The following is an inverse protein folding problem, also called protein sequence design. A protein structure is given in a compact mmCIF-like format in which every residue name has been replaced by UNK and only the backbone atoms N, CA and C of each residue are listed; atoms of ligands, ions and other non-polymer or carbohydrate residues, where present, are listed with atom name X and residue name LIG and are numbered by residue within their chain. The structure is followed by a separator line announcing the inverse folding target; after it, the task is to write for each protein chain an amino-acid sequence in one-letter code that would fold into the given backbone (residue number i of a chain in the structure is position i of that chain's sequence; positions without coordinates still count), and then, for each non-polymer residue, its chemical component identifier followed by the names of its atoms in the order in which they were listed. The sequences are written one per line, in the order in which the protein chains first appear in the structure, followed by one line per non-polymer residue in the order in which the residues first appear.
data_IF_680563655189
#
_entry.id   IF_680563655189
#
_cell.length_a   1.000
_cell.length_b   1.000
_cell.length_c   1.000
_cell.angle_alpha   90.00
_cell.angle_beta   90.00
_cell.angle_gamma   90.00
#
_symmetry.space_group_name_H-M   'P 1'
#
loop_
_entity.id
_entity.type
_entity.pdbx_description
1 polymer ?
#
# COMPACT_ATOMS: atom_id res chain seq x y z
N UNK A 1 12.37 -27.81 -17.05
CA UNK A 1 11.04 -28.45 -17.10
C UNK A 1 10.84 -29.51 -15.81
N UNK A 2 11.53 -30.61 -15.44
CA UNK A 2 11.66 -31.26 -14.78
C UNK A 2 11.59 -30.76 -13.07
N UNK A 3 12.76 -30.11 -12.92
CA UNK A 3 12.59 -29.52 -11.52
C UNK A 3 10.68 -28.82 -11.02
N UNK A 4 10.22 -27.65 -11.75
CA UNK A 4 8.94 -27.35 -11.88
C UNK A 4 7.84 -28.46 -11.49
N UNK A 5 7.67 -29.58 -12.38
CA UNK A 5 6.53 -30.42 -12.10
C UNK A 5 7.02 -31.29 -10.74
N UNK A 6 8.33 -31.42 -10.36
CA UNK A 6 8.55 -32.12 -9.00
C UNK A 6 8.52 -31.01 -7.76
N UNK A 7 9.05 -30.05 -8.08
CA UNK A 7 8.33 -28.73 -7.04
C UNK A 7 6.72 -28.93 -6.37
N UNK A 8 6.23 -28.93 -7.67
CA UNK A 8 4.54 -28.72 -8.07
C UNK A 8 4.00 -29.76 -7.12
N UNK A 9 4.74 -31.19 -7.62
CA UNK A 9 4.33 -32.28 -7.04
C UNK A 9 4.41 -32.53 -5.29
N UNK A 10 5.19 -31.99 -5.12
CA UNK A 10 6.19 -32.08 -3.51
C UNK A 10 4.70 -31.17 -2.91
N UNK A 11 4.55 -29.47 -3.56
CA UNK A 11 3.68 -28.82 -3.08
C UNK A 11 2.59 -29.02 -2.96
N UNK A 12 1.74 -29.92 -3.89
CA UNK A 12 0.22 -30.31 -3.98
C UNK A 12 0.26 -31.42 -2.93
N UNK A 13 1.44 -32.41 -2.45
CA UNK A 13 1.60 -33.59 -1.35
C UNK A 13 1.52 -32.96 0.14
N UNK A 14 2.12 -32.07 0.16
CA UNK A 14 2.26 -31.17 1.63
C UNK A 14 0.96 -30.39 1.61
N UNK A 15 0.65 -29.72 0.60
CA UNK A 15 -1.39 -29.40 0.69
C UNK A 15 -2.18 -29.95 1.50
N UNK A 16 -2.03 -31.35 0.28
CA UNK A 16 -3.32 -32.61 0.58
C UNK A 16 -2.93 -33.00 2.21
N UNK A 17 -1.73 -33.79 2.92
CA UNK A 17 -1.48 -33.76 3.56
C UNK A 17 -1.99 -32.71 4.99
N UNK A 18 -1.90 -31.28 4.62
CA UNK A 18 -1.95 -30.22 5.84
C UNK A 18 -3.52 -30.45 5.74
N UNK A 19 -4.01 -30.59 4.70
CA UNK A 19 -5.87 -30.44 4.78
C UNK A 19 -6.37 -31.34 5.31
N UNK A 20 -5.69 -32.80 4.99
CA UNK A 20 -6.15 -33.96 5.39
C UNK A 20 -6.04 -34.14 7.24
N UNK A 21 -4.63 -33.63 7.45
CA UNK A 21 -4.38 -33.77 8.98
C UNK A 21 -5.66 -32.55 9.72
N UNK A 22 -5.69 -31.35 9.36
CA UNK A 22 -6.60 -30.58 9.50
C UNK A 22 -8.11 -31.32 9.81
N UNK A 23 -8.93 -31.69 8.76
CA UNK A 23 -10.12 -32.34 8.54
C UNK A 23 -10.00 -33.79 9.66
N UNK A 24 -8.92 -34.87 9.67
CA UNK A 24 -8.69 -35.97 10.20
C UNK A 24 -8.44 -35.19 11.94
N UNK A 25 -8.51 -34.75 12.07
CA UNK A 25 -7.61 -33.89 13.56
C UNK A 25 -9.03 -33.15 14.25
N UNK A 26 -9.92 -32.60 13.14
CA UNK A 26 -11.25 -31.82 13.71
C UNK A 26 -12.57 -32.11 13.35
N UNK A 27 -12.51 -33.00 12.39
CA UNK A 27 -14.07 -33.77 12.15
C UNK A 27 -15.22 -32.83 11.80
N UNK A 28 -14.77 -31.77 11.79
CA UNK A 28 -16.05 -30.97 11.64
C UNK A 28 -15.55 -30.32 10.45
N UNK A 29 -16.83 -29.78 9.58
CA UNK A 29 -15.75 -28.48 8.49
C UNK A 29 -15.62 -27.18 9.21
N UNK A 30 -15.99 -26.48 9.72
CA UNK A 30 -15.86 -24.99 10.07
C UNK A 30 -14.40 -25.18 11.33
N UNK A 31 -14.06 -25.59 12.15
CA UNK A 31 -12.93 -26.09 13.07
C UNK A 31 -11.84 -26.09 11.97
N UNK A 32 -12.03 -26.63 11.33
CA UNK A 32 -11.23 -27.70 9.79
C UNK A 32 -10.42 -26.22 9.54
N UNK A 33 -11.48 -25.52 8.92
CA UNK A 33 -11.21 -23.97 7.86
C UNK A 33 -10.47 -22.85 8.93
N UNK A 34 -10.90 -23.32 10.18
CA UNK A 34 -10.46 -21.76 10.75
C UNK A 34 -9.12 -22.40 11.75
N UNK A 35 -8.69 -24.03 11.69
CA UNK A 35 -7.07 -23.82 11.89
C UNK A 35 -6.50 -24.04 10.35
N UNK A 36 -6.42 -24.12 9.43
CA UNK A 36 -6.02 -23.94 7.70
C UNK A 36 -5.70 -22.44 7.65
N UNK A 37 -6.76 -21.52 7.86
CA UNK A 37 -6.48 -20.40 8.07
C UNK A 37 -6.15 -19.58 9.25
N UNK A 38 -5.63 -20.00 10.23
CA UNK A 38 -4.60 -19.71 11.41
C UNK A 38 -3.71 -20.11 11.97
N UNK A 39 -3.01 -20.83 11.43
CA UNK A 39 -2.05 -22.14 11.23
C UNK A 39 -1.46 -21.29 10.39
N UNK A 40 0.47 -20.79 11.36
CA UNK A 40 1.55 -19.89 10.54
C UNK A 40 1.99 -21.28 9.30
N UNK A 41 1.89 -22.41 9.77
CA UNK A 41 2.35 -23.57 9.24
C UNK A 41 1.58 -23.90 7.83
N UNK A 42 0.24 -23.78 8.01
CA UNK A 42 -0.85 -24.51 7.38
C UNK A 42 -1.00 -23.33 6.08
N UNK A 43 -0.81 -22.06 6.81
CA UNK A 43 -0.58 -21.24 5.62
C UNK A 43 0.57 -20.79 4.60
N UNK A 44 1.96 -20.88 4.88
CA UNK A 44 2.91 -21.19 4.41
C UNK A 44 2.75 -21.85 3.97
N UNK A 45 2.21 -23.62 3.56
CA UNK A 45 2.08 -24.59 2.28
C UNK A 45 1.12 -24.10 1.82
N UNK A 46 -0.31 -23.57 2.14
CA UNK A 46 -1.52 -23.09 1.23
C UNK A 46 -1.01 -21.84 0.39
N UNK A 47 -0.28 -21.04 1.03
CA UNK A 47 0.64 -19.77 0.00
C UNK A 47 1.45 -20.57 -0.83
N UNK A 48 2.23 -21.45 -0.47
CA UNK A 48 2.87 -21.96 -1.91
C UNK A 48 2.35 -22.84 -2.77
N UNK A 49 1.31 -23.43 -2.60
CA UNK A 49 0.52 -23.63 -3.15
C UNK A 49 -0.55 -22.85 -4.34
N UNK A 50 -0.53 -22.14 -3.93
CA UNK A 50 -0.71 -20.75 -4.83
C UNK A 50 -0.02 -19.97 -5.25
N UNK A 51 0.92 -20.11 -4.88
CA UNK A 51 2.44 -19.81 -5.96
C UNK A 51 2.46 -20.72 -7.31
N UNK A 52 2.19 -21.98 -6.79
CA UNK A 52 2.72 -23.16 -7.58
C UNK A 52 1.29 -22.89 -8.23
N UNK A 53 -0.13 -22.87 -8.01
CA UNK A 53 -1.03 -22.45 -8.80
C UNK A 53 -1.42 -21.52 -10.05
N UNK A 54 -0.20 -20.17 -9.23
CA UNK A 54 0.34 -19.02 -10.56
C UNK A 54 1.06 -19.40 -11.77
N UNK A 55 1.43 -20.19 -11.16
CA UNK A 55 2.90 -20.87 -12.06
C UNK A 55 1.98 -22.14 -12.90
N UNK A 56 1.59 -22.83 -12.57
CA UNK A 56 0.29 -23.58 -13.34
C UNK A 56 -0.46 -22.86 -14.35
N UNK A 57 -1.25 -21.87 -14.24
CA UNK A 57 -1.90 -20.72 -14.49
C UNK A 57 -1.02 -19.88 -15.64
N UNK A 58 -0.29 -19.60 -15.38
CA UNK A 58 1.15 -18.89 -16.22
C UNK A 58 1.29 -20.31 -17.08
N UNK A 59 1.88 -21.33 -17.03
CA UNK A 59 2.08 -22.18 -18.46
C UNK A 59 0.79 -22.35 -19.04
N UNK A 60 -0.51 -22.40 -18.40
CA UNK A 60 -1.68 -22.86 -19.12
C UNK A 60 -2.30 -21.54 -20.14
N UNK A 61 -1.92 -20.67 -19.60
CA UNK A 61 -2.25 -19.56 -20.41
C UNK A 61 -1.10 -19.43 -21.44
N UNK A 62 -0.05 -19.11 -21.43
CA UNK A 62 0.96 -19.81 -22.35
C UNK A 62 0.90 -21.33 -23.22
N UNK A 63 0.16 -21.99 -22.83
CA UNK A 63 0.00 -23.41 -23.71
C UNK A 63 -1.67 -22.87 -24.21
N UNK A 64 -2.77 -22.21 -23.78
CA UNK A 64 -3.45 -21.52 -24.65
C UNK A 64 -3.77 -20.67 -25.49
N UNK A 65 -2.40 -19.40 -24.71
CA UNK A 65 -2.76 -18.00 -25.88
C UNK A 65 -1.48 -17.93 -26.66
N UNK A 66 0.02 -18.67 -26.08
CA UNK A 66 1.31 -18.23 -27.19
C UNK A 66 1.67 -19.57 -27.74
N UNK A 67 0.89 -21.14 -27.75
CA UNK A 67 1.38 -21.89 -28.64
C UNK A 67 2.83 -22.67 -27.81
N UNK A 68 3.44 -23.29 -28.48
CA UNK A 68 4.20 -24.08 -28.25
C UNK A 68 5.90 -23.83 -28.10
N UNK A 69 6.30 -23.80 -26.62
CA UNK A 69 7.55 -23.01 -27.06
C UNK A 69 8.90 -24.38 -27.45
N UNK A 70 9.12 -23.57 -28.76
CA UNK A 70 10.24 -23.60 -29.07
C UNK A 70 11.49 -23.37 -28.09
N UNK A 71 12.27 -24.19 -27.27
CA UNK A 71 13.29 -23.98 -26.63
C UNK A 71 14.23 -22.65 -26.23
N UNK A 72 13.77 -22.45 -25.50
CA UNK A 72 14.26 -21.54 -24.97
C UNK A 72 15.89 -21.88 -24.11
N UNK A 73 17.51 -21.22 -23.77
CA UNK A 73 18.25 -21.79 -23.38
C UNK A 73 17.91 -21.02 -21.80
N UNK A 74 18.59 -21.65 -21.19
CA UNK A 74 18.93 -21.71 -19.34
C UNK A 74 19.14 -20.31 -18.78
N UNK A 75 17.91 -19.91 -18.57
CA UNK A 75 18.25 -18.61 -17.31
C UNK A 75 17.65 -19.34 -16.36
N UNK A 76 18.57 -19.32 -15.01
CA UNK A 76 18.42 -19.52 -13.81
C UNK A 76 17.44 -18.35 -13.10
N UNK A 77 16.72 -18.20 -12.92
CA UNK A 77 15.89 -17.59 -11.99
C UNK A 77 15.94 -18.01 -10.04
N UNK A 78 16.93 -17.29 -9.43
CA UNK A 78 17.18 -17.78 -8.21
C UNK A 78 16.00 -17.19 -7.45
N UNK A 79 15.33 -18.18 -6.80
CA UNK A 79 14.45 -17.39 -6.11
C UNK A 79 14.85 -15.97 -4.79
N UNK A 80 14.07 -15.43 -4.29
CA UNK A 80 13.99 -14.96 -2.92
C UNK A 80 13.58 -15.89 -2.07
N UNK A 81 14.44 -15.96 -1.21
CA UNK A 81 13.97 -16.31 0.26
C UNK A 81 13.87 -15.10 1.12
N UNK A 82 12.38 -14.77 1.19
CA UNK A 82 11.60 -14.00 2.15
C UNK A 82 11.32 -14.19 3.35
N UNK A 83 12.17 -13.26 4.05
CA UNK A 83 12.07 -13.88 5.41
C UNK A 83 10.61 -13.49 5.99
N UNK A 84 10.57 -14.05 7.17
CA UNK A 84 9.54 -13.97 7.91
C UNK A 84 9.33 -12.60 9.31
N UNK A 85 8.22 -12.13 8.66
CA UNK A 85 8.37 -10.90 9.86
C UNK A 85 7.00 -9.95 9.22
N UNK A 86 5.74 -10.37 10.45
CA UNK A 86 4.67 -10.11 10.82
C UNK A 86 3.98 -9.46 9.35
N UNK A 87 3.02 -9.95 8.66
CA UNK A 87 2.02 -9.37 8.01
C UNK A 87 0.88 -10.59 8.20
N UNK A 88 -0.60 -10.17 8.08
CA UNK A 88 -1.75 -10.69 8.15
C UNK A 88 -1.41 -11.36 6.89
N UNK A 89 -2.54 -12.40 6.72
CA UNK A 89 -2.53 -13.28 6.14
C UNK A 89 -3.96 -12.67 4.65
N UNK A 90 -4.44 -11.72 4.79
CA UNK A 90 -5.53 -11.20 3.89
C UNK A 90 -4.54 -10.03 3.35
N UNK A 91 -3.31 -9.15 3.59
CA UNK A 91 -2.87 -8.36 3.09
C UNK A 91 -1.49 -9.39 1.60
N UNK A 92 -1.25 -10.25 2.76
CA UNK A 92 -0.14 -11.08 1.85
C UNK A 92 -0.84 -11.68 0.65
N UNK A 93 -2.24 -12.18 0.52
CA UNK A 93 -2.54 -12.78 -0.44
C UNK A 93 -2.78 -11.40 -1.64
N UNK A 94 -3.48 -10.71 -1.03
CA UNK A 94 -4.13 -8.90 -1.71
C UNK A 94 -2.64 -8.90 -2.87
N UNK A 95 -1.28 -8.89 -2.15
CA UNK A 95 0.05 -9.10 -2.83
C UNK A 95 0.12 -9.64 -3.93
N UNK A 96 -0.38 -11.27 -3.29
CA UNK A 96 0.64 -12.07 -4.68
C UNK A 96 -0.62 -11.91 -5.64
N UNK A 97 -2.26 -11.28 -5.43
CA UNK A 97 -3.13 -11.12 -6.33
C UNK A 97 -2.85 -9.95 -7.20
N UNK A 98 -1.91 -8.86 -6.88
CA UNK A 98 -1.59 -7.82 -7.45
C UNK A 98 -1.02 -8.04 -8.35
N UNK A 99 0.58 -8.90 -8.17
CA UNK A 99 1.67 -9.07 -8.79
C UNK A 99 1.27 -10.26 -9.84
N UNK A 100 0.28 -10.98 -9.91
CA UNK A 100 -0.11 -11.65 -10.60
C UNK A 100 -0.92 -11.09 -11.70
N UNK A 101 -1.87 -9.98 -11.60
CA UNK A 101 -2.85 -9.40 -12.26
C UNK A 101 -1.80 -8.70 -13.40
N UNK A 102 -0.28 -7.55 -12.57
CA UNK A 102 0.43 -7.05 -13.32
C UNK A 102 1.41 -7.96 -14.32
N UNK A 103 1.92 -9.12 -13.97
CA UNK A 103 1.84 -10.35 -15.12
C UNK A 103 1.77 -10.26 -15.99
N UNK A 104 0.01 -10.83 -15.89
CA UNK A 104 -1.33 -11.23 -16.90
C UNK A 104 -1.19 -9.73 -17.58
N UNK A 105 -0.81 -8.35 -17.06
CA UNK A 105 -0.82 -7.40 -18.20
C UNK A 105 0.30 -6.91 -19.13
N UNK A 106 1.32 -6.81 -18.07
CA UNK A 106 2.43 -7.06 -19.27
C UNK A 106 3.12 -8.14 -20.32
N UNK A 107 2.68 -9.51 -20.33
CA UNK A 107 2.39 -10.04 -21.09
C UNK A 107 0.92 -10.02 -22.17
N UNK A 108 0.25 -9.20 -22.17
CA UNK A 108 -0.91 -8.81 -23.08
C UNK A 108 -0.11 -7.50 -24.04
N UNK A 109 0.29 -6.73 -22.68
CA UNK A 109 1.18 -5.67 -23.74
C UNK A 109 2.55 -6.19 -25.19
N UNK A 110 3.11 -7.12 -23.87
CA UNK A 110 4.39 -7.80 -25.28
C UNK A 110 3.72 -8.35 -26.05
N UNK A 111 2.25 -8.90 -25.94
CA UNK A 111 2.23 -9.52 -27.01
C UNK A 111 1.32 -8.86 -28.29
N UNK A 112 0.87 -7.40 -27.81
CA UNK A 112 0.01 -6.63 -28.70
C UNK A 112 1.21 -5.88 -29.79
N UNK A 113 2.70 -5.74 -29.11
CA UNK A 113 3.81 -5.58 -29.30
C UNK A 113 4.36 -5.99 -30.29
N UNK A 114 4.72 -7.53 -30.59
CA UNK A 114 5.00 -8.58 -30.59
C UNK A 114 4.49 -8.25 -31.97
N UNK A 115 3.20 -8.23 -32.39
CA UNK A 115 2.31 -8.67 -32.97
C UNK A 115 1.93 -7.22 -33.91
N UNK A 116 2.13 -6.04 -33.22
CA UNK A 116 2.39 -4.70 -34.39
C UNK A 116 3.47 -5.04 -35.45
N UNK A 117 4.71 -5.83 -34.51
CA UNK A 117 5.67 -5.64 -35.47
C UNK A 117 6.03 -6.48 -36.32
N UNK A 118 5.14 -7.89 -36.27
CA UNK A 118 4.95 -8.86 -37.30
C UNK A 118 4.45 -8.51 -38.12
N UNK A 119 4.78 -8.62 -39.66
CA UNK A 119 4.31 -8.47 -41.05
C UNK A 119 3.24 -9.27 -41.30
N UNK A 120 2.94 -10.32 -41.24
CA UNK A 120 1.34 -11.24 -41.29
C UNK A 120 1.00 -11.92 -40.08
N UNK A 121 0.34 -12.00 -39.78
CA UNK A 121 -0.13 -12.81 -38.49
C UNK A 121 -1.83 -13.20 -38.95
N UNK A 122 -2.35 -14.32 -38.47
CA UNK A 122 -3.01 -14.89 -38.97
C UNK A 122 -4.29 -14.79 -38.13
N UNK A 123 -5.85 -14.90 -38.58
CA UNK A 123 -6.79 -14.53 -38.03
C UNK A 123 -7.20 -15.50 -36.76
N UNK A 124 -6.85 -16.31 -36.47
CA UNK A 124 -6.40 -17.58 -35.29
C UNK A 124 -5.24 -16.38 -34.23
N UNK A 125 -4.37 -16.00 -34.58
CA UNK A 125 -3.75 -15.21 -33.75
C UNK A 125 -4.51 -13.18 -33.25
N UNK A 126 -5.33 -12.75 -34.08
CA UNK A 126 -5.69 -11.97 -34.24
C UNK A 126 -7.26 -12.55 -32.52
N UNK A 127 -8.05 -13.38 -33.20
CA UNK A 127 -8.92 -14.09 -32.76
C UNK A 127 -8.11 -14.09 -30.95
N UNK A 128 -7.12 -14.65 -30.69
CA UNK A 128 -6.12 -15.51 -29.32
C UNK A 128 -6.32 -14.06 -28.38
N UNK A 129 -5.63 -13.10 -28.97
CA UNK A 129 -4.98 -11.72 -28.45
C UNK A 129 -6.82 -11.19 -27.92
N UNK A 130 -7.65 -10.77 -28.52
CA UNK A 130 -9.11 -9.90 -28.22
C UNK A 130 -9.48 -10.97 -27.25
N UNK A 131 -9.59 -12.22 -27.25
CA UNK A 131 -10.32 -12.81 -26.34
C UNK A 131 -9.67 -12.80 -24.86
N UNK A 132 -7.98 -12.46 -25.02
CA UNK A 132 -7.18 -12.71 -23.61
C UNK A 132 -7.85 -11.19 -23.04
N UNK A 133 -7.36 -9.91 -24.28
CA UNK A 133 -7.45 -8.64 -23.57
C UNK A 133 -8.87 -8.43 -23.20
N UNK A 134 -9.87 -9.34 -23.63
CA UNK A 134 -11.43 -8.80 -23.35
C UNK A 134 -11.63 -9.75 -22.00
N UNK A 135 -10.65 -10.74 -21.61
CA UNK A 135 -11.08 -11.66 -20.52
C UNK A 135 -10.29 -10.86 -19.19
N UNK A 136 -9.06 -9.84 -19.50
CA UNK A 136 -8.80 -9.37 -18.98
C UNK A 136 -8.86 -7.83 -17.97
N UNK A 137 -9.39 -7.23 -18.77
CA UNK A 137 -10.65 -5.90 -18.87
C UNK A 137 -11.78 -6.75 -17.73
N UNK A 138 -12.49 -7.82 -18.09
CA UNK A 138 -13.61 -8.79 -17.20
C UNK A 138 -12.64 -8.78 -15.79
N UNK A 139 -11.77 -9.63 -15.72
CA UNK A 139 -11.21 -9.47 -13.84
C UNK A 139 -10.71 -8.38 -13.47
N UNK A 140 -10.09 -7.15 -14.31
CA UNK A 140 -9.58 -6.10 -13.84
C UNK A 140 -11.05 -5.42 -13.15
N UNK A 141 -12.29 -5.43 -13.49
CA UNK A 141 -13.28 -4.66 -13.50
C UNK A 141 -14.13 -5.76 -12.56
N UNK A 142 -13.47 -6.82 -12.08
CA UNK A 142 -14.27 -7.60 -10.46
C UNK A 142 -13.08 -7.33 -9.78
N UNK A 143 -11.90 -7.33 -9.42
CA UNK A 143 -11.39 -6.43 -8.78
C UNK A 143 -11.11 -5.31 -8.16
N UNK A 144 -11.64 -4.93 -9.20
CA UNK A 144 -11.39 -3.18 -9.11
C UNK A 144 -13.18 -3.18 -8.18
N UNK A 145 -14.21 -3.67 -8.54
CA UNK A 145 -15.37 -3.32 -8.10
C UNK A 145 -15.67 -4.45 -6.62
N UNK A 146 -14.63 -4.96 -6.52
CA UNK A 146 -14.81 -5.65 -4.87
C UNK A 146 -13.54 -4.94 -4.38
N UNK A 147 -12.47 -4.12 -4.85
CA UNK A 147 -11.72 -3.47 -3.83
C UNK A 147 -12.60 -2.45 -3.52
N UNK A 148 -13.29 -1.41 -4.20
CA UNK A 148 -14.03 0.00 -4.05
C UNK A 148 -15.31 -0.97 -3.37
N UNK A 149 -15.95 -1.78 -2.94
CA UNK A 149 -16.69 -2.07 -2.27
C UNK A 149 -16.15 -2.52 -0.95
N UNK A 150 -15.36 -3.18 -0.42
CA UNK A 150 -14.98 -3.45 0.38
C UNK A 150 -14.29 -1.77 1.26
N UNK A 151 -13.58 -0.99 0.26
CA UNK A 151 -13.12 0.20 0.93
C UNK A 151 -14.31 0.67 1.56
N UNK A 152 -15.41 1.04 0.75
CA UNK A 152 -16.81 1.78 1.40
C UNK A 152 -17.17 0.89 2.55
N UNK A 153 -17.30 -0.46 2.41
CA UNK A 153 -17.69 -1.23 3.56
C UNK A 153 -16.82 -0.71 4.86
N UNK A 154 -15.27 -0.94 4.66
CA UNK A 154 -14.48 -0.75 5.84
C UNK A 154 -13.25 0.23 5.31
N UNK A 155 -13.66 1.56 5.58
CA UNK A 155 -12.56 2.76 5.32
C UNK A 155 -11.40 2.89 6.24
N UNK A 156 -11.55 2.07 7.40
CA UNK A 156 -10.37 1.92 8.27
C UNK A 156 -9.32 1.78 8.03
N UNK A 157 -8.82 0.97 6.45
CA UNK A 157 -8.03 0.03 6.04
C UNK A 157 -7.09 0.64 5.27
N UNK A 158 -5.97 1.12 5.84
CA UNK A 158 -5.00 1.90 4.65
C UNK A 158 -4.51 1.32 3.78
N UNK A 159 -4.31 0.02 4.16
CA UNK A 159 -3.57 -1.10 2.84
C UNK A 159 -4.72 -0.96 1.94
N UNK A 160 -5.81 -1.48 1.99
CA UNK A 160 -6.80 -1.48 1.01
C UNK A 160 -7.20 -0.15 0.12
N UNK A 161 -6.79 0.97 0.59
CA UNK A 161 -7.13 2.08 -0.62
C UNK A 161 -5.93 2.02 -1.70
N UNK A 162 -4.44 1.63 -0.77
CA UNK A 162 -3.65 1.21 -1.67
C UNK A 162 -3.75 0.36 -3.29
N UNK A 163 -4.06 -0.65 -2.75
CA UNK A 163 -4.68 -1.69 -3.79
C UNK A 163 -5.84 -1.77 -4.70
N UNK A 164 -6.93 -0.93 -4.15
CA UNK A 164 -8.11 0.24 -5.01
C UNK A 164 -6.99 0.97 -6.23
N UNK A 165 -6.37 1.93 -5.76
CA UNK A 165 -5.89 2.33 -6.84
C UNK A 165 -5.01 1.70 -7.58
N UNK A 166 -4.36 0.84 -7.61
CA UNK A 166 -3.43 -0.45 -8.51
C UNK A 166 -4.53 -0.81 -9.51
N UNK A 167 -5.14 -1.27 -8.86
CA UNK A 167 -6.59 -2.11 -10.06
C UNK A 167 -7.30 -0.85 -10.97
N UNK A 168 -7.45 0.14 -10.48
CA UNK A 168 -7.61 1.16 -11.25
C UNK A 168 -6.99 1.56 -12.30
N UNK A 169 -5.88 1.51 -12.10
CA UNK A 169 -4.33 1.81 -12.38
C UNK A 169 -4.32 0.49 -14.04
N UNK A 170 -4.41 -0.15 -13.57
CA UNK A 170 -4.44 -1.26 -14.07
C UNK A 170 -5.53 -1.67 -15.06
N UNK A 171 -6.57 -1.66 -15.33
CA UNK A 171 -8.22 -1.23 -15.49
C UNK A 171 -7.74 -0.26 -16.95
N UNK A 172 -7.65 1.14 -16.19
CA UNK A 172 -6.94 1.89 -17.24
C UNK A 172 -6.35 1.63 -18.38
N UNK A 173 -5.08 0.89 -17.78
CA UNK A 173 -4.10 0.35 -18.86
C UNK A 173 -4.62 -0.69 -19.95
N UNK A 174 -5.32 -1.66 -19.26
CA UNK A 174 -5.90 -2.41 -20.19
C UNK A 174 -6.85 -1.92 -21.07
N UNK A 175 -7.69 -1.40 -21.23
CA UNK A 175 -8.58 -0.65 -22.07
C UNK A 175 -7.60 0.46 -23.04
N UNK A 176 -6.50 0.75 -22.61
CA UNK A 176 -5.48 2.19 -23.63
C UNK A 176 -5.08 0.82 -24.57
N UNK A 177 -4.58 -0.17 -23.58
CA UNK A 177 -4.11 -1.43 -25.06
C UNK A 177 -5.10 -1.92 -25.97
N UNK A 178 -6.07 -2.13 -25.60
CA UNK A 178 -7.44 -2.68 -26.24
C UNK A 178 -7.64 -1.61 -27.12
N UNK A 179 -7.84 -0.21 -26.63
CA UNK A 179 -8.15 1.10 -28.07
C UNK A 179 -6.93 0.70 -28.94
N UNK A 180 -5.72 0.78 -28.92
CA UNK A 180 -4.58 0.90 -29.16
C UNK A 180 -4.26 -0.52 -30.22
N UNK A 181 -4.83 -1.44 -29.70
CA UNK A 181 -5.13 -2.38 -30.63
C UNK A 181 -6.13 -2.65 -31.66
N UNK A 182 -7.54 -1.95 -31.41
CA UNK A 182 -8.27 -1.57 -32.56
C UNK A 182 -7.58 -0.66 -33.47
N UNK A 183 -6.64 0.52 -32.90
CA UNK A 183 -6.39 1.05 -33.95
C UNK A 183 -5.55 0.89 -34.94
N UNK A 184 -4.66 -0.26 -34.59
CA UNK A 184 -3.65 -1.14 -35.21
C UNK A 184 -4.23 -2.38 -36.44
N UNK A 185 -5.71 -2.84 -35.78
CA UNK A 185 -6.23 -3.67 -36.58
C UNK A 185 -7.61 -2.51 -38.06
N UNK A 186 -7.74 -1.35 -37.40
CA UNK A 186 -8.20 -0.36 -38.58
C UNK A 186 -7.34 0.17 -39.52
N UNK A 187 -5.92 -0.21 -38.90
CA UNK A 187 -4.50 0.31 -40.16
C UNK A 187 -4.52 -0.70 -40.70
N UNK A 188 -4.93 -2.14 -40.57
CA UNK A 188 -4.42 -3.36 -40.98
C UNK A 188 -5.97 -3.44 -42.32
N UNK A 189 -6.70 -2.90 -41.84
CA UNK A 189 -8.14 -3.04 -42.32
C UNK A 189 -8.02 -2.01 -44.00
N UNK A 190 -7.15 -0.68 -43.20
CA UNK A 190 -7.13 0.23 -44.44
C UNK A 190 -5.63 0.10 -45.56
N UNK A 191 -5.35 -1.34 -45.28
CA UNK A 191 -4.00 -1.48 -46.06
C UNK A 191 -2.46 -0.22 -45.71
N UNK A 192 -2.92 -0.14 -44.32
CA UNK A 192 -1.79 1.01 -43.73
C UNK A 192 -1.95 2.35 -44.16
N UNK A 193 -2.99 2.56 -44.70
CA UNK A 193 -3.04 4.06 -45.65
C UNK A 193 -3.86 5.20 -44.67
N UNK A 194 -3.15 4.69 -43.08
CA UNK A 194 -4.08 5.77 -42.09
C UNK A 194 -3.15 6.53 -41.79
N UNK A 195 -2.94 8.44 -42.69
CA UNK A 195 -2.06 9.12 -41.94
C UNK A 195 -2.16 9.38 -40.81
N UNK A 196 -3.09 9.51 -40.40
CA UNK A 196 -3.48 10.14 -39.28
C UNK A 196 -2.97 9.17 -37.45
N UNK A 197 -3.18 8.21 -37.90
CA UNK A 197 -2.49 7.06 -36.61
C UNK A 197 -1.50 7.15 -35.56
N UNK A 198 -0.38 7.94 -36.17
CA UNK A 198 0.64 8.43 -35.16
C UNK A 198 0.04 9.38 -33.97
N UNK A 199 -0.87 10.33 -34.72
CA UNK A 199 -1.57 11.50 -33.85
C UNK A 199 -2.39 11.00 -32.87
N UNK A 200 -2.95 10.02 -33.19
CA UNK A 200 -4.18 9.65 -32.28
C UNK A 200 -3.68 8.41 -31.50
N UNK A 201 -2.39 7.77 -31.77
CA UNK A 201 -1.88 6.83 -30.74
C UNK A 201 -0.99 7.98 -29.78
N UNK A 202 -1.09 8.75 -30.10
CA UNK A 202 -0.09 10.19 -29.21
C UNK A 202 -1.19 10.55 -28.23
N UNK A 203 -2.36 10.72 -28.91
CA UNK A 203 -3.22 11.36 -27.88
C UNK A 203 -4.45 10.51 -27.23
N UNK A 204 -4.02 9.38 -27.24
CA UNK A 204 -4.14 7.92 -26.39
C UNK A 204 -3.28 7.99 -25.09
N UNK A 205 -2.15 7.96 -25.53
CA UNK A 205 -0.82 7.74 -24.88
C UNK A 205 -0.84 9.38 -23.54
N UNK A 206 -0.95 10.12 -23.92
CA UNK A 206 -1.40 11.17 -23.44
C UNK A 206 -2.30 11.13 -22.13
N UNK A 207 -3.94 11.02 -22.76
CA UNK A 207 -5.03 10.76 -22.34
C UNK A 207 -4.66 9.63 -21.06
N UNK A 208 -4.23 8.82 -21.48
CA UNK A 208 -3.89 7.73 -20.29
C UNK A 208 -2.48 7.64 -19.34
N UNK A 209 -2.32 8.47 -19.71
CA UNK A 209 -0.72 9.34 -18.89
C UNK A 209 -1.52 10.04 -18.17
N UNK A 210 -2.48 11.54 -18.40
CA UNK A 210 -2.40 12.28 -17.56
C UNK A 210 -3.75 11.57 -16.69
N UNK A 211 -4.49 10.61 -17.13
CA UNK A 211 -5.46 9.95 -16.13
C UNK A 211 -4.85 9.12 -15.04
N UNK A 212 -3.69 8.53 -15.44
CA UNK A 212 -2.42 7.82 -14.19
C UNK A 212 -2.11 9.10 -13.33
N UNK A 213 -1.83 9.81 -13.92
CA UNK A 213 -1.25 11.01 -12.71
C UNK A 213 -2.43 11.71 -12.27
N UNK A 214 -3.42 11.95 -13.23
CA UNK A 214 -4.69 12.30 -11.95
C UNK A 214 -5.14 11.50 -10.77
N UNK A 215 -4.92 9.89 -10.83
CA UNK A 215 -5.45 8.82 -9.77
C UNK A 215 -4.48 8.65 -8.89
N UNK A 216 -2.65 9.17 -9.04
CA UNK A 216 -1.92 9.26 -8.40
C UNK A 216 -1.57 10.56 -7.56
N UNK A 217 -2.33 11.55 -7.88
CA UNK A 217 -2.38 12.67 -7.11
C UNK A 217 -3.38 12.59 -6.05
N UNK A 218 -4.53 12.38 -6.41
CA UNK A 218 -5.92 11.56 -5.91
C UNK A 218 -5.72 10.62 -4.45
N UNK A 219 -4.58 9.37 -5.06
CA UNK A 219 -4.27 8.46 -3.68
C UNK A 219 -3.35 9.68 -2.83
N UNK A 220 -2.63 10.50 -3.43
CA UNK A 220 -1.59 10.89 -2.42
C UNK A 220 -2.38 12.26 -1.71
N UNK A 221 -3.27 12.47 -2.11
CA UNK A 221 -4.50 13.66 -1.52
C UNK A 221 -5.03 13.02 -0.34
N UNK A 222 -5.64 11.69 -0.21
CA UNK A 222 -6.72 11.01 0.72
C UNK A 222 -5.11 10.33 1.38
N UNK A 223 -4.32 9.84 1.47
CA UNK A 223 -3.18 10.05 1.86
C UNK A 223 -3.00 11.35 3.16
N UNK A 224 -2.78 12.18 2.51
CA UNK A 224 -2.56 13.90 3.72
C UNK A 224 -3.89 13.82 4.15
N UNK A 225 -4.83 13.89 3.54
CA UNK A 225 -6.47 13.59 4.61
C UNK A 225 -5.89 12.95 5.54
N UNK A 226 -5.45 11.48 5.65
CA UNK A 226 -5.65 10.53 6.80
C UNK A 226 -4.64 10.91 7.50
N UNK A 227 -3.38 11.34 6.96
CA UNK A 227 -2.45 12.08 7.92
C UNK A 227 -2.78 12.78 8.87
N UNK A 228 -3.83 14.04 8.13
CA UNK A 228 -3.95 14.86 8.92
C UNK A 228 -5.26 15.01 10.03
N UNK A 229 -5.88 13.68 10.09
CA UNK A 229 -6.82 13.34 11.08
C UNK A 229 -5.77 12.89 12.22
N UNK A 230 -5.05 11.80 11.55
CA UNK A 230 -3.99 11.19 12.52
C UNK A 230 -3.02 12.29 13.52
N UNK A 231 -2.91 13.10 12.51
CA UNK A 231 -2.33 14.37 13.58
C UNK A 231 -2.87 14.93 14.50
N UNK A 232 -4.20 15.09 14.35
CA UNK A 232 -5.32 15.91 14.97
C UNK A 232 -5.59 15.26 15.99
N UNK A 233 -5.75 14.34 15.91
CA UNK A 233 -6.17 13.38 17.20
C UNK A 233 -5.06 13.04 17.91
N UNK A 234 -3.81 13.09 17.23
CA UNK A 234 -2.48 12.63 18.65
C UNK A 234 -2.39 14.04 19.08
N UNK A 235 -2.48 15.27 17.94
CA UNK A 235 -2.61 16.63 19.36
C UNK A 235 -3.91 16.78 20.25
N UNK A 236 -5.23 16.19 19.73
CA UNK A 236 -6.10 15.93 20.75
C UNK A 236 -6.10 15.17 21.93
N UNK A 237 -5.41 14.48 21.66
CA UNK A 237 -4.67 13.14 22.70
C UNK A 237 -3.13 14.08 23.45
N UNK A 238 -2.74 14.67 23.11
CA UNK A 238 -1.53 15.80 23.88
C UNK A 238 -2.03 16.43 24.34
N UNK A 239 -3.25 17.49 24.45
CA UNK A 239 -3.33 18.24 25.07
C UNK A 239 -4.51 18.05 25.84
N UNK A 240 -5.01 16.75 26.35
CA UNK A 240 -5.92 16.09 27.06
C UNK A 240 -4.83 15.92 28.14
N UNK A 241 -4.12 15.17 27.72
CA UNK A 241 -2.60 14.27 28.77
C UNK A 241 -1.96 15.20 29.11
N UNK A 242 -1.72 16.23 28.81
CA UNK A 242 -0.67 17.02 29.47
C UNK A 242 -1.27 18.06 30.63
N UNK A 243 -2.53 18.10 30.81
CA UNK A 243 -3.08 18.82 31.74
C UNK A 243 -4.24 17.65 32.54
N UNK A 244 -3.69 16.85 32.52
CA UNK A 244 -4.58 15.56 33.24
C UNK A 244 -4.62 15.58 34.72
N UNK A 245 -3.94 16.04 35.70
CA UNK A 245 -4.03 16.28 37.19
C UNK A 245 -4.55 17.41 37.40
N UNK A 246 -4.43 18.48 36.67
CA UNK A 246 -5.27 20.01 36.73
C UNK A 246 -6.92 19.85 36.36
N UNK A 247 -6.69 19.16 35.48
CA UNK A 247 -8.43 19.14 34.45
C UNK A 247 -9.41 18.50 35.08
N UNK A 248 -8.92 17.00 35.91
CA UNK A 248 -10.04 16.05 36.71
C UNK A 248 -9.46 16.37 38.41
N UNK A 249 -11.04 16.71 39.08
CA UNK A 249 -10.66 16.39 40.43
C UNK A 249 -10.08 15.24 40.64
N UNK A 250 -9.38 15.27 41.70
CA UNK A 250 -9.06 13.82 42.44
C UNK A 250 -10.44 13.40 43.51
N UNK A 251 -11.16 12.22 43.45
CA UNK A 251 -12.50 11.88 44.15
C UNK A 251 -11.75 12.28 45.81
N UNK A 252 -12.80 12.33 46.18
CA UNK A 252 -13.07 12.58 47.71
C UNK A 252 -13.18 10.89 48.54
N UNK A 253 -12.17 10.96 49.51
CA UNK A 253 -12.50 9.14 49.83
C UNK A 253 -14.05 8.84 50.15
N UNK A 254 -15.04 9.60 50.04
CA UNK A 254 -16.82 9.80 50.80
C UNK A 254 -17.50 9.01 49.63
N UNK A 255 -16.72 9.95 48.32
CA UNK A 255 -16.97 9.76 46.94
C UNK A 255 -16.38 7.99 46.61
N UNK A 256 -14.68 7.70 46.73
CA UNK A 256 -15.03 6.88 46.59
C UNK A 256 -15.06 5.42 46.94
N UNK A 257 -15.74 5.51 48.31
CA UNK A 257 -16.41 4.07 49.08
C UNK A 257 -17.82 4.26 48.77
N UNK A 258 -18.56 5.24 48.09
CA UNK A 258 -19.68 5.10 47.84
C UNK A 258 -19.89 4.49 46.10
N UNK A 259 -18.99 4.65 45.04
CA UNK A 259 -19.21 4.01 43.63
C UNK A 259 -18.27 2.84 43.08
N UNK A 260 -18.24 2.25 44.44
CA UNK A 260 -17.09 0.80 44.02
C UNK A 260 -15.70 0.83 43.61
N UNK A 261 -15.25 1.07 44.69
CA UNK A 261 -13.30 1.62 44.75
C UNK A 261 -12.24 0.27 43.55
N UNK A 262 -13.61 -0.17 42.67
CA UNK A 262 -12.69 -0.98 41.81
C UNK A 262 -12.77 -0.34 40.53
N UNK A 263 -11.01 -0.05 40.25
CA UNK A 263 -10.93 0.39 38.64
C UNK A 263 -11.51 -0.77 37.66
N UNK A 264 -12.49 0.10 36.39
CA UNK A 264 -13.38 -1.04 35.19
C UNK A 264 -11.88 -1.40 34.35
N UNK A 265 -11.02 -0.54 34.60
CA UNK A 265 -9.70 -0.94 33.39
C UNK A 265 -8.68 -2.21 34.18
N UNK A 266 -8.17 -1.89 35.04
CA UNK A 266 -7.24 -2.49 35.44
C UNK A 266 -7.93 -3.83 36.98
N UNK A 267 -9.24 -3.55 36.87
CA UNK A 267 -9.54 -4.38 38.41
C UNK A 267 -9.36 -4.58 39.36
N UNK A 268 -8.66 -3.71 39.74
CA UNK A 268 -7.67 -3.06 40.75
C UNK A 268 -8.57 -1.93 41.89
N UNK A 269 -8.21 -2.21 43.31
CA UNK A 269 -8.98 -1.46 44.39
C UNK A 269 -8.22 0.47 43.76
N UNK A 270 -8.95 1.16 44.00
CA UNK A 270 -8.43 2.24 43.88
C UNK A 270 -7.81 3.25 45.17
N UNK A 271 -6.65 3.82 45.31
CA UNK A 271 -6.34 4.49 46.45
C UNK A 271 -6.62 6.03 46.11
N UNK A 272 -5.99 6.23 44.80
CA UNK A 272 -6.07 7.56 43.90
C UNK A 272 -7.14 7.45 43.04
N UNK A 273 -8.47 8.80 42.72
CA UNK A 273 -9.05 8.57 41.72
C UNK A 273 -9.64 9.61 40.94
N UNK A 274 -9.20 9.55 39.42
CA UNK A 274 -9.77 11.25 38.69
C UNK A 274 -11.23 10.66 38.33
N UNK A 275 -12.37 12.06 38.64
CA UNK A 275 -13.18 11.74 38.67
C UNK A 275 -13.70 12.54 37.05
N UNK A 276 -14.14 11.97 36.01
CA UNK A 276 -14.34 12.43 34.74
C UNK A 276 -15.66 13.70 34.91
N UNK A 277 -16.25 14.06 34.24
CA UNK A 277 -17.54 15.16 33.87
C UNK A 277 -18.70 14.22 34.20
N UNK A 278 -18.64 13.07 33.39
CA UNK A 278 -19.85 12.05 33.21
C UNK A 278 -19.71 11.42 34.91
N UNK A 279 -19.09 11.51 36.17
CA UNK A 279 -19.16 11.21 37.14
C UNK A 279 -18.10 9.68 37.55
N UNK A 280 -17.84 9.31 36.28
CA UNK A 280 -17.16 7.97 36.54
C UNK A 280 -15.64 8.19 36.93
N UNK A 281 -15.36 7.06 37.85
CA UNK A 281 -14.15 6.99 38.32
C UNK A 281 -12.65 6.04 37.79
N UNK A 282 -11.38 6.73 37.50
CA UNK A 282 -10.58 5.54 37.18
C UNK A 282 -8.87 6.19 37.50
N UNK A 283 -8.21 5.35 37.82
CA UNK A 283 -6.93 5.42 38.16
C UNK A 283 -6.21 6.07 37.05
N UNK A 284 -5.45 7.19 37.51
CA UNK A 284 -4.27 8.52 36.41
C UNK A 284 -4.41 7.53 35.01
N UNK A 285 -3.30 6.46 35.72
CA UNK A 285 -2.49 5.38 34.53
C UNK A 285 -3.40 4.68 33.62
N UNK A 286 -4.55 4.05 33.94
CA UNK A 286 -5.54 3.50 33.33
C UNK A 286 -6.32 4.54 32.62
N UNK A 287 -6.60 5.68 32.48
CA UNK A 287 -7.55 6.49 32.09
C UNK A 287 -6.10 7.44 30.84
N UNK A 288 -4.88 7.71 31.45
CA UNK A 288 -4.35 7.96 30.44
C UNK A 288 -4.05 7.14 28.98
N UNK A 289 -3.69 5.64 29.85
CA UNK A 289 -3.82 4.53 28.71
C UNK A 289 -5.04 4.42 27.65
N UNK A 290 -6.03 4.74 27.87
CA UNK A 290 -7.42 4.41 27.62
C UNK A 290 -7.65 6.39 26.29
N UNK A 291 -7.13 7.01 26.88
CA UNK A 291 -7.06 7.88 26.65
C UNK A 291 -6.20 8.26 25.10
N UNK A 292 -5.24 7.47 25.12
CA UNK A 292 -4.36 7.19 23.94
C UNK A 292 -4.81 6.69 23.28
N UNK A 293 -6.42 5.83 23.08
CA UNK A 293 -6.70 4.96 21.77
C UNK A 293 -8.37 5.83 21.47
N UNK A 294 -8.90 6.40 23.01
CA UNK A 294 -10.26 6.51 22.59
C UNK A 294 -10.46 7.84 23.40
N UNK A 295 -10.89 9.08 22.90
CA UNK A 295 -11.21 10.31 23.65
C UNK A 295 -12.43 9.92 24.79
N UNK A 296 -13.19 9.22 24.90
CA UNK A 296 -14.47 9.03 25.66
C UNK A 296 -14.56 8.06 27.06
N UNK A 297 -15.61 8.17 27.62
CA UNK A 297 -15.33 7.24 29.30
C UNK A 297 -15.50 5.61 29.00
N UNK A 298 -14.48 5.34 28.97
CA UNK A 298 -14.72 3.43 29.46
C UNK A 298 -15.86 3.09 29.58
N UNK A 299 -16.85 3.86 30.46
CA UNK A 299 -17.88 3.32 30.91
C UNK A 299 -19.38 3.89 29.96
N UNK A 300 -19.05 5.41 30.36
CA UNK A 300 -20.95 5.69 29.12
C UNK A 300 -20.16 5.92 28.04
N UNK A 301 -19.23 5.59 27.36
CA UNK A 301 -18.59 6.54 25.83
C UNK A 301 -19.18 7.67 25.50
N UNK A 302 -19.26 8.61 26.33
CA UNK A 302 -19.86 9.95 26.61
C UNK A 302 -18.27 10.87 26.73
N UNK A 303 -18.00 11.65 25.85
CA UNK A 303 -16.09 12.95 25.10
C UNK A 303 -16.09 13.32 26.75
N UNK A 304 -15.08 13.21 26.82
CA UNK A 304 -14.06 13.30 27.80
C UNK A 304 -13.72 14.86 28.03
N UNK A 305 -14.00 15.63 26.93
CA UNK A 305 -13.83 17.00 26.68
C UNK A 305 -15.20 17.72 25.94
N UNK A 306 -15.75 18.18 26.61
CA UNK A 306 -17.18 18.89 25.73
C UNK A 306 -16.66 19.72 24.50
N UNK A 307 -16.82 19.58 23.48
CA UNK A 307 -17.00 20.59 22.35
C UNK A 307 -17.22 21.93 22.55
N UNK A 308 -16.89 22.95 22.56
CA UNK A 308 -18.03 24.21 23.13
C UNK A 308 -18.52 24.84 22.29
N UNK A 309 -18.64 23.97 21.35
CA UNK A 309 -19.70 24.33 19.84
C UNK A 309 -21.15 23.13 20.12
N UNK A 310 -21.51 22.50 21.31
CA UNK A 310 -22.08 21.74 21.29
C UNK A 310 -23.54 21.89 22.35
N UNK A 311 -23.42 23.00 22.81
CA UNK A 311 -24.25 23.30 23.80
C UNK A 311 -25.68 23.97 23.49
N UNK A 312 -26.41 23.10 22.69
CA UNK A 312 -27.29 24.13 22.02
C UNK A 312 -28.60 22.87 21.74
N UNK A 313 -28.18 21.96 22.15
CA UNK A 313 -29.89 20.72 21.74
C UNK A 313 -29.18 19.59 22.30
N UNK A 314 -29.23 19.37 23.55
CA UNK A 314 -29.11 18.25 24.72
C UNK A 314 -29.62 18.30 26.10
N UNK A 315 -29.59 19.50 26.67
CA UNK A 315 -30.64 19.84 27.83
C UNK A 315 -32.04 19.62 27.67
N UNK A 316 -32.91 19.73 26.56
CA UNK A 316 -34.60 19.55 26.51
C UNK A 316 -34.78 18.89 27.23
N UNK A 317 -34.61 17.76 27.56
CA UNK A 317 -34.95 16.57 28.10
C UNK A 317 -35.24 16.06 29.47
N UNK A 318 -34.28 16.97 30.50
CA UNK A 318 -34.93 16.87 31.89
C UNK A 318 -35.20 18.31 32.86
N UNK A 319 -35.84 19.06 32.48
CA UNK A 319 -36.51 19.75 33.90
C UNK A 319 -38.09 20.37 33.66
N UNK A 320 -39.26 19.40 33.95
CA UNK A 320 -40.04 20.29 34.15
C UNK A 320 -40.44 20.54 35.89
N UNK A 321 -40.84 22.12 35.78
CA UNK A 321 -40.97 22.37 37.53
C UNK A 321 -39.89 23.68 38.08
N UNK A 322 -39.84 24.54 37.90
CA UNK A 322 -40.35 25.50 39.03
C UNK A 322 -39.66 26.78 39.03
N UNK A 323 -40.72 28.23 39.39
CA UNK A 323 -40.76 29.15 38.72
C UNK A 323 -39.93 29.99 39.49
N UNK A 324 -39.85 31.04 39.22
CA UNK A 324 -39.52 32.75 39.47
C UNK A 324 -38.70 33.85 39.43
N UNK A 325 -38.44 34.45 38.84
CA UNK A 325 -38.34 35.77 38.81
C UNK A 325 -36.83 36.35 39.12
N UNK A 326 -36.32 37.69 38.45
CA UNK A 326 -35.56 38.84 39.00
C UNK A 326 -34.29 39.07 38.07
N UNK A 327 -34.97 40.65 37.91
CA UNK A 327 -34.38 41.65 36.98
C UNK A 327 -32.89 41.86 37.72
N UNK A 328 -32.10 42.76 36.27
CA UNK A 328 -30.87 43.65 36.60
C UNK A 328 -30.13 43.49 35.78
N UNK A 329 -29.77 45.28 35.59
CA UNK A 329 -29.15 46.09 34.30
C UNK A 329 -27.71 46.27 34.98
N UNK A 330 -26.33 46.05 34.98
CA UNK A 330 -25.70 47.55 34.44
C UNK A 330 -24.38 46.73 33.61
N UNK A 331 -23.55 47.98 33.09
CA UNK A 331 -22.69 48.09 31.80
C UNK A 331 -21.09 48.57 32.56
N UNK A 332 -20.75 48.68 31.63
CA UNK A 332 -19.47 49.82 31.05
C UNK A 332 -17.79 48.97 31.51
N UNK A 333 -17.16 48.99 30.62
CA UNK A 333 -15.66 49.79 30.17
C UNK A 333 -14.57 49.52 31.35
N UNK A 334 -13.66 49.24 30.19
CA UNK A 334 -11.82 49.33 30.76
C UNK A 334 -11.12 48.91 29.87
N UNK A 335 -10.28 49.79 28.98
CA UNK A 335 -9.62 50.34 28.42
C UNK A 335 -7.89 49.50 28.83
N UNK A 336 -7.27 49.64 27.12
CA UNK A 336 -6.07 49.95 26.96
C UNK A 336 -4.53 49.12 27.89
N UNK A 337 -3.29 48.32 27.09
CA UNK A 337 -2.21 49.23 27.73
C UNK A 337 -1.46 48.22 26.04
N UNK A 338 -0.96 48.62 25.60
CA UNK A 338 0.12 47.95 24.47
C UNK A 338 1.22 48.57 24.55
N UNK A 339 2.42 48.05 24.50
CA UNK A 339 3.73 47.94 24.07
C UNK A 339 4.71 47.12 24.58
N UNK A 340 5.47 46.94 23.71
CA UNK A 340 6.44 45.68 23.84
C UNK A 340 6.50 43.90 23.17
N UNK A 341 6.24 43.61 22.50
CA UNK A 341 6.70 42.30 21.61
C UNK A 341 7.35 42.12 20.70
N UNK A 342 8.12 43.00 19.98
CA UNK A 342 8.69 42.83 18.80
C UNK A 342 10.18 42.38 18.71
N UNK A 343 10.78 41.76 19.69
CA UNK A 343 12.42 42.28 19.86
C UNK A 343 12.48 40.73 20.38
N UNK A 344 11.84 39.59 21.07
CA UNK A 344 12.12 38.02 21.25
C UNK A 344 11.33 37.52 20.38
N UNK A 345 10.90 37.56 19.71
CA UNK A 345 10.24 36.27 18.79
C UNK A 345 11.91 36.06 17.69
N UNK A 346 12.25 36.64 17.22
CA UNK A 346 13.53 36.37 16.10
C UNK A 346 14.63 35.66 16.79
N UNK A 347 15.09 36.25 17.93
CA UNK A 347 16.50 35.16 18.83
C UNK A 347 15.59 34.46 19.74
N UNK A 348 14.22 33.91 19.70
CA UNK A 348 14.03 32.26 20.00
C UNK A 348 13.67 31.41 18.73
N UNK A 349 13.40 32.23 17.96
CA UNK A 349 13.31 31.52 16.45
C UNK A 349 14.41 30.82 16.15
N UNK A 350 15.55 31.62 16.23
CA UNK A 350 17.12 31.43 15.81
C UNK A 350 17.50 30.09 16.71
N UNK A 351 17.05 30.05 17.74
CA UNK A 351 17.48 28.61 18.51
C UNK A 351 17.17 27.70 18.56
N UNK A 352 15.29 27.88 18.54
CA UNK A 352 14.41 26.96 18.48
C UNK A 352 14.62 26.05 16.48
N UNK A 353 15.24 26.94 15.67
CA UNK A 353 15.81 25.98 14.03
C UNK A 353 17.20 25.60 14.27
N UNK A 354 17.92 26.16 15.78
CA UNK A 354 19.39 25.25 15.65
C UNK A 354 19.73 24.18 16.68
N UNK A 355 18.61 24.40 17.40
CA UNK A 355 18.08 22.82 18.10
C UNK A 355 17.86 21.88 17.14
N UNK A 356 16.71 22.40 16.51
CA UNK A 356 16.17 21.26 15.56
C UNK A 356 16.55 20.40 14.69
N UNK A 357 18.24 20.75 14.11
CA UNK A 357 18.56 20.13 13.52
C UNK A 357 20.07 19.30 13.68
N UNK A 358 20.24 19.18 14.95
CA UNK A 358 20.91 18.19 15.74
C UNK A 358 20.30 16.87 16.41
N UNK A 359 18.64 17.15 16.94
CA UNK A 359 17.97 16.19 17.39
C UNK A 359 17.48 14.81 16.25
N UNK A 360 17.55 15.76 14.60
CA UNK A 360 16.68 14.92 14.14
C UNK A 360 17.56 14.16 13.75
N UNK A 361 18.91 14.18 13.64
CA UNK A 361 20.15 13.34 13.16
C UNK A 361 20.47 12.30 13.90
N UNK A 362 20.34 12.45 15.71
CA UNK A 362 20.74 11.61 16.75
C UNK A 362 19.12 10.54 16.44
N UNK A 363 18.09 10.55 16.27
CA UNK A 363 17.16 9.97 16.84
C UNK A 363 17.01 8.70 15.57
N UNK A 364 17.73 9.70 14.24
CA UNK A 364 16.92 8.31 12.73
C UNK A 364 17.94 7.74 12.92
N UNK A 365 19.52 7.92 13.67
CA UNK A 365 20.51 7.02 13.53
C UNK A 365 20.93 5.89 14.99
N UNK A 366 19.64 5.61 15.19
CA UNK A 366 19.78 4.38 16.60
C UNK A 366 18.66 3.01 16.66
N UNK A 367 18.26 3.35 14.90
CA UNK A 367 17.46 2.42 14.82
C UNK A 367 17.77 1.30 13.98
N UNK A 368 18.91 -0.05 14.48
CA UNK A 368 19.06 -1.20 13.73
C UNK A 368 19.78 -1.22 12.05
N UNK A 369 20.30 -0.64 11.42
CA UNK A 369 21.52 -1.46 10.34
C UNK A 369 22.82 -1.31 10.59
N UNK A 370 23.93 -2.29 10.22
CA UNK A 370 24.75 -2.52 10.57
C UNK A 370 25.57 -1.89 9.67
N UNK A 371 26.44 -0.21 9.42
CA UNK A 371 26.98 0.42 8.66
C UNK A 371 27.78 -0.56 7.85
N UNK A 372 28.61 -1.38 8.46
CA UNK A 372 29.42 -2.84 8.00
C UNK A 372 28.54 -3.17 6.40
N UNK A 373 27.50 -4.03 6.15
CA UNK A 373 26.27 -3.95 5.52
C UNK A 373 26.16 -3.50 4.19
N UNK A 374 25.86 -1.86 4.71
CA UNK A 374 25.82 -0.96 3.25
C UNK A 374 26.98 -0.40 2.76
N UNK A 375 28.09 -0.30 3.37
CA UNK A 375 29.53 -0.51 2.62
C UNK A 375 29.61 -1.64 1.89
N UNK A 376 29.48 -2.66 2.43
CA UNK A 376 29.38 -3.86 1.32
C UNK A 376 28.55 -4.21 0.12
N UNK A 377 27.50 -3.68 0.56
CA UNK A 377 25.70 -3.61 -0.69
C UNK A 377 26.77 -2.52 -1.43
N UNK A 378 27.36 -1.06 -1.20
CA UNK A 378 27.69 0.05 -2.10
C UNK A 378 28.98 -0.64 -2.85
N UNK A 379 30.18 -0.93 -1.51
CA UNK A 379 30.94 -2.01 -2.93
C UNK A 379 30.44 -2.65 -4.07
N UNK A 380 29.59 -3.60 -3.79
CA UNK A 380 29.05 -4.76 -4.81
C UNK A 380 28.34 -3.93 -6.00
N UNK A 381 28.01 -2.86 -5.60
CA UNK A 381 27.03 -1.94 -6.73
C UNK A 381 27.66 -1.16 -7.66
N UNK A 382 29.30 -0.48 -7.00
CA UNK A 382 29.96 0.17 -7.74
C UNK A 382 30.60 -1.16 -8.49
N UNK A 383 31.17 -2.51 -7.92
CA UNK A 383 31.25 -3.39 -8.67
C UNK A 383 30.67 -4.26 -9.85
N UNK A 384 29.35 -4.09 -10.10
CA UNK A 384 28.28 -4.46 -10.71
C UNK A 384 28.51 -3.24 -11.79
N UNK A 385 29.28 -1.62 -11.78
CA UNK A 385 28.57 -1.03 -12.47
C UNK A 385 29.67 -0.60 -13.72
N UNK A 386 31.19 -1.28 -12.67
CA UNK A 386 32.25 -1.07 -13.51
C UNK A 386 32.76 -2.40 -14.73
N UNK A 387 31.45 -3.32 -14.28
CA UNK A 387 31.63 -4.63 -14.81
C UNK A 387 30.65 -4.54 -16.32
N UNK A 388 29.77 -3.49 -16.41
CA UNK A 388 28.57 -3.04 -16.89
C UNK A 388 29.41 -2.09 -17.72
N UNK A 389 30.11 -1.15 -17.65
CA UNK A 389 30.74 -0.54 -18.05
C UNK A 389 31.77 -0.88 -19.19
N UNK A 390 32.55 -1.78 -18.83
CA UNK A 390 33.56 -2.95 -19.14
C UNK A 390 32.57 -3.56 -20.75
N UNK A 391 31.76 -4.29 -20.05
CA UNK A 391 31.09 -4.61 -21.42
C UNK A 391 30.70 -3.91 -22.36
N UNK A 392 29.90 -2.82 -21.87
CA UNK A 392 29.45 -1.58 -23.01
C UNK A 392 30.80 -0.97 -23.49
N UNK A 393 31.83 -0.98 -23.11
CA UNK A 393 33.23 -1.06 -23.98
C UNK A 393 33.50 -1.67 -25.05
N UNK A 394 33.31 -2.73 -24.58
CA UNK A 394 33.70 -4.00 -25.64
C UNK A 394 32.38 -3.97 -26.61
N UNK A 395 31.49 -3.76 -26.67
CA UNK A 395 30.70 -3.63 -27.91
C UNK A 395 30.63 -2.38 -28.42
N UNK A 396 31.44 -1.58 -28.07
CA UNK A 396 32.01 -0.42 -28.62
C UNK A 396 33.25 0.22 -29.22
N UNK A 397 33.57 -1.25 -29.15
CA UNK A 397 35.00 -1.37 -30.02
C UNK A 397 34.64 -1.85 -31.50
N UNK A 398 34.88 -1.11 -32.27
CA UNK A 398 34.50 -1.21 -33.88
C UNK A 398 35.79 -2.61 -34.34
N UNK A 399 35.11 -3.80 -35.07
CA UNK A 399 35.88 -4.90 -35.01
C UNK A 399 36.72 -4.15 -36.06
N UNK A 400 38.31 -4.33 -35.65
CA UNK A 400 39.12 -3.95 -36.68
C UNK A 400 39.42 -4.25 -38.10
N UNK A 401 38.78 -4.45 -38.86
CA UNK A 401 38.77 -5.50 -40.19
C UNK A 401 40.22 -4.77 -40.85
N UNK A 402 41.26 -5.50 -40.57
CA UNK A 402 42.11 -5.81 -40.90
C UNK A 402 42.05 -6.37 -43.09
N UNK A 403 42.03 -5.24 -43.29
CA UNK A 403 41.72 -5.28 -45.41
C UNK A 403 43.35 -5.42 -45.49
N UNK A 404 43.82 -6.20 -46.12
CA UNK A 404 45.44 -6.56 -46.74
C UNK A 404 44.66 -6.30 -48.01
N UNK A 405 45.50 -5.16 -48.61
CA UNK A 405 45.14 -4.39 -49.61
C UNK A 405 46.84 -4.31 -50.37
N UNK A 406 47.79 -5.25 -50.99
CA UNK A 406 49.02 -5.14 -51.34
C UNK A 406 48.69 -5.91 -53.46
N UNK A 407 48.25 -4.72 -53.91
CA UNK A 407 48.22 -4.98 -55.39
C UNK A 407 49.70 -4.52 -55.77
N UNK A 408 50.33 -5.16 -56.50
CA UNK A 408 51.69 -4.67 -56.89
C UNK A 408 51.65 -5.66 -58.42
N UNK A 409 51.34 -4.93 -59.43
CA UNK A 409 51.10 -5.50 -61.29
C UNK A 409 52.91 -5.17 -61.08
N UNK A 410 53.70 -6.10 -61.81
CA UNK A 410 54.73 -6.10 -62.49
C UNK A 410 54.11 -7.08 -63.37
N UNK A 411 54.91 -6.70 -64.73
CA UNK A 411 54.24 -7.52 -66.34
C UNK A 411 55.91 -7.85 -66.47
N UNK A 412 55.94 -9.25 -67.25
CA UNK A 412 56.93 -9.82 -68.15
C UNK A 412 56.32 -11.48 -67.96
N UNK A 413 56.10 -11.67 -69.27
CA UNK A 413 55.94 -12.01 -70.74
C UNK A 413 56.39 -13.84 -70.24
N UNK A 414 55.78 -14.02 -71.40
CA UNK A 414 56.01 -15.19 -71.83
C UNK A 414 56.59 -14.87 -73.10
N UNK A 415 57.67 -15.64 -73.51
CA UNK A 415 58.90 -16.18 -74.78
C UNK A 415 60.09 -16.26 -74.55
#
# INVERSE_FOLDING_TARGET
MIRLRAYAGISTLATLSVIYHAFSSRGQFYPATVYLSTSKISLVILLNMGLVLMLALWNLVKLVFLGSPEKPSSWRFSSPSLSSDRTSPLGLSLVVTLLLIKALHWMAQKRVEYIETTPSVTLLSHVRIVSFMVFLLILDGLFTYTSIRQYIQTPKASMSVFFTFEYMILATTTLSVIVKYAFYVTDLVMEGQWEGKPVYTFYLELVRDLLHLSMYLCFFLMIFINFKIRVTDYLRYRKIASNMNDRFPDATPDELSSNDATCIICREEMTSAKKLVCGHLFHVHCLRSWLERQNTCPTCRALVVPTENATSTASAAHQVSLQQQGTGTSSSDGQSSSVAASGNLSRHEARVRAAASVHIWEILCHSSLPQAELESQKRCLESQIEVLQNQLRLLKEPAATTVDIKGKSVVETAE
#
